data_IF_375582723197
#
_entry.id   IF_375582723197
#
_cell.length_a   1.000
_cell.length_b   1.000
_cell.length_c   1.000
_cell.angle_alpha   90.00
_cell.angle_beta   90.00
_cell.angle_gamma   90.00
#
_symmetry.space_group_name_H-M   'P 1'
#
loop_
_entity.id
_entity.type
_entity.pdbx_description
1 polymer ?
#
# COMPACT_ATOMS: atom_id res chain seq x y z
N UNK A 1 7.66 -9.36 -7.48
CA UNK A 1 9.41 -8.73 -7.42
C UNK A 1 10.18 -8.65 -6.10
N UNK A 2 10.60 -9.51 -5.95
CA UNK A 2 11.50 -9.40 -4.25
C UNK A 2 12.45 -9.12 -4.43
N UNK A 3 12.96 -8.45 -2.82
CA UNK A 3 14.57 -8.30 -2.50
C UNK A 3 14.81 -6.98 -1.82
N UNK A 4 16.30 -7.04 -1.47
CA UNK A 4 16.79 -6.04 -0.31
C UNK A 4 15.48 -4.26 -0.74
N UNK A 5 16.01 -3.33 0.34
CA UNK A 5 14.96 -2.08 -0.13
C UNK A 5 16.47 -1.52 -0.78
N UNK A 6 16.11 -0.31 -1.33
CA UNK A 6 16.55 0.16 -1.93
C UNK A 6 17.30 -0.14 -3.42
N UNK A 7 16.83 -1.28 -3.80
CA UNK A 7 17.53 -2.19 -4.63
C UNK A 7 16.73 -1.84 -6.04
N UNK A 8 15.68 -0.67 -6.29
CA UNK A 8 15.18 -0.48 -7.22
C UNK A 8 14.02 -1.11 -7.80
N UNK A 9 13.33 -2.31 -6.75
CA UNK A 9 12.54 -2.99 -7.13
C UNK A 9 11.23 -2.35 -7.59
N UNK A 10 10.66 -1.66 -7.28
CA UNK A 10 9.53 -0.68 -7.20
C UNK A 10 9.41 -0.29 -8.61
N UNK A 11 10.28 0.83 -8.95
CA UNK A 11 11.18 1.13 -10.24
C UNK A 11 11.21 0.14 -11.33
N UNK A 12 11.61 -0.69 -11.26
CA UNK A 12 11.87 -2.31 -12.28
C UNK A 12 10.31 -2.74 -12.86
N UNK A 13 9.63 -3.07 -11.60
CA UNK A 13 8.24 -3.26 -11.27
C UNK A 13 7.38 -2.62 -11.92
N UNK A 14 7.39 -1.49 -12.13
CA UNK A 14 6.36 -0.63 -12.80
C UNK A 14 6.60 -0.38 -14.01
N UNK A 15 8.13 -0.73 -14.50
CA UNK A 15 8.54 -0.13 -16.39
C UNK A 15 7.64 -1.98 -16.37
N UNK A 16 7.53 -2.81 -15.89
CA UNK A 16 7.97 -3.84 -16.39
C UNK A 16 6.29 -4.60 -16.70
N UNK A 17 5.45 -3.70 -15.33
CA UNK A 17 3.73 -3.69 -15.38
C UNK A 17 3.41 -2.50 -16.57
N UNK A 18 3.79 -1.75 -17.48
CA UNK A 18 3.51 -1.07 -17.75
C UNK A 18 3.57 -1.67 -19.33
N UNK A 19 4.95 -1.76 -19.29
CA UNK A 19 5.54 -2.92 -20.99
C UNK A 19 4.46 -4.32 -21.44
N UNK A 20 4.17 -5.30 -19.90
CA UNK A 20 3.05 -5.92 -20.11
C UNK A 20 1.56 -5.56 -19.85
N UNK A 21 1.04 -4.11 -20.03
CA UNK A 21 -0.07 -4.30 -19.28
C UNK A 21 -0.52 -4.86 -18.22
N UNK A 22 -0.07 -4.80 -17.52
CA UNK A 22 -0.53 -5.56 -16.03
C UNK A 22 -0.53 -3.80 -15.18
N UNK A 23 -1.76 -4.55 -14.32
CA UNK A 23 -1.91 -3.24 -13.05
C UNK A 23 -0.71 -3.27 -12.23
N UNK A 24 0.10 -1.88 -11.85
CA UNK A 24 1.16 -2.46 -10.63
C UNK A 24 0.56 -2.56 -9.34
N UNK A 25 0.71 -3.55 -8.26
CA UNK A 25 0.24 -3.12 -7.23
C UNK A 25 1.41 -3.21 -6.20
N UNK A 26 1.69 -1.62 -5.50
CA UNK A 26 2.39 -1.45 -4.28
C UNK A 26 1.94 -1.80 -2.94
N UNK A 27 2.78 -3.12 -2.97
CA UNK A 27 2.72 -3.64 -1.28
C UNK A 27 2.98 -2.58 -0.38
N UNK A 28 3.85 -2.07 -0.64
CA UNK A 28 4.48 -0.92 0.18
C UNK A 28 3.68 -0.02 0.47
N UNK A 29 2.69 0.74 -0.20
CA UNK A 29 1.23 1.50 0.36
C UNK A 29 0.22 1.03 1.02
N UNK A 30 0.25 -0.85 0.59
CA UNK A 30 -0.73 -1.38 1.71
C UNK A 30 -0.50 -0.85 3.37
N UNK A 31 1.28 -1.68 3.63
CA UNK A 31 2.00 -1.42 4.52
C UNK A 31 2.28 -0.27 5.59
N UNK A 32 2.10 0.82 4.54
CA UNK A 32 2.07 2.05 4.72
C UNK A 32 0.81 2.84 5.59
N UNK A 33 -0.49 1.91 4.86
CA UNK A 33 -1.93 2.18 4.71
C UNK A 33 -2.13 1.86 6.58
N UNK A 34 -1.87 0.64 6.95
CA UNK A 34 -1.85 -0.38 7.81
C UNK A 34 -1.14 0.60 9.22
N UNK A 35 -0.24 1.21 8.63
CA UNK A 35 1.08 1.99 9.79
C UNK A 35 0.50 3.32 9.90
N UNK A 36 0.26 3.87 9.05
CA UNK A 36 -0.62 4.85 9.02
C UNK A 36 -2.22 4.74 10.35
N UNK A 37 -3.08 3.75 10.21
CA UNK A 37 -4.10 3.48 11.23
C UNK A 37 -3.21 3.01 12.63
N UNK A 38 -2.29 2.26 12.50
CA UNK A 38 -2.15 2.61 14.09
C UNK A 38 -1.87 3.44 14.61
N UNK A 39 -1.01 4.08 13.79
CA UNK A 39 -0.54 5.10 14.55
C UNK A 39 -1.94 6.77 15.02
N UNK A 40 -3.04 6.40 13.65
CA UNK A 40 -4.23 7.38 14.23
C UNK A 40 -4.51 6.86 15.43
N UNK A 41 -4.65 5.42 15.82
CA UNK A 41 -5.24 5.03 17.00
C UNK A 41 -4.40 4.96 17.92
N UNK A 42 -2.97 5.77 17.99
CA UNK A 42 -2.28 5.43 18.89
C UNK A 42 -1.73 3.43 19.39
N UNK A 43 -2.27 2.46 18.47
CA UNK A 43 -1.41 1.26 18.62
C UNK A 43 -0.11 1.70 18.37
N UNK A 44 0.52 1.06 19.23
CA UNK A 44 2.14 0.59 19.26
C UNK A 44 2.40 -0.99 18.56
N UNK A 45 2.91 -0.88 17.71
CA UNK A 45 3.22 -1.96 16.69
C UNK A 45 3.84 -3.67 17.30
N UNK A 46 4.04 -3.60 18.68
CA UNK A 46 4.45 -4.59 18.76
C UNK A 46 3.20 -5.22 19.77
N UNK A 47 3.10 -6.70 19.76
CA UNK A 47 1.97 -7.50 20.30
C UNK A 47 1.00 -6.77 21.16
N UNK A 48 -0.05 -6.41 20.50
CA UNK A 48 -1.15 -6.08 20.74
C UNK A 48 -2.34 -6.53 19.86
N UNK A 49 -2.83 -7.32 20.93
CA UNK A 49 -4.09 -8.16 20.15
C UNK A 49 -5.26 -7.37 19.74
N UNK A 50 -5.65 -5.57 19.89
CA UNK A 50 -6.25 -4.51 19.55
C UNK A 50 -5.31 -4.52 17.82
N UNK A 51 -4.30 -4.92 17.25
CA UNK A 51 -3.78 -4.91 15.88
C UNK A 51 -4.48 -5.86 14.99
N UNK A 52 -4.87 -7.30 15.52
CA UNK A 52 -5.81 -7.82 14.98
C UNK A 52 -6.91 -7.62 14.61
N UNK A 53 -7.69 -6.50 15.51
CA UNK A 53 -9.02 -6.07 15.54
C UNK A 53 -8.89 -5.15 14.74
N UNK A 54 -7.80 -4.36 14.93
CA UNK A 54 -7.70 -3.13 13.95
C UNK A 54 -7.87 -3.58 12.20
N UNK A 55 -6.96 -4.83 11.75
CA UNK A 55 -6.83 -5.67 10.53
C UNK A 55 -8.18 -6.30 10.01
N UNK A 56 -8.51 -6.75 11.39
CA UNK A 56 -9.62 -7.48 10.96
C UNK A 56 -11.32 -6.81 10.48
N UNK A 57 -11.23 -5.45 11.00
CA UNK A 57 -12.62 -3.94 10.68
C UNK A 57 -11.63 -3.13 9.47
N UNK A 58 -10.24 -3.11 9.19
CA UNK A 58 -9.63 -2.16 8.13
C UNK A 58 -10.56 -2.26 6.89
N UNK A 59 -10.98 -1.14 6.22
CA UNK A 59 -11.18 -1.28 5.01
C UNK A 59 -10.48 -0.61 3.97
N UNK A 60 -9.30 -1.37 3.39
CA UNK A 60 -8.76 -1.04 2.25
C UNK A 60 -9.33 -1.35 0.68
N UNK A 61 -9.38 -0.11 0.10
CA UNK A 61 -9.95 -0.08 -0.96
C UNK A 61 -8.90 -0.08 -2.31
N UNK A 62 -8.78 -0.61 -3.12
CA UNK A 62 -7.54 -0.45 -4.38
C UNK A 62 -8.12 -0.03 -5.73
N UNK A 63 -8.39 1.10 -6.18
CA UNK A 63 -8.49 1.59 -7.19
C UNK A 63 -7.85 1.70 -7.98
N UNK A 64 -8.48 2.36 -9.42
CA UNK A 64 -7.59 1.68 -10.73
C UNK A 64 -7.54 2.97 -11.24
N UNK A 65 -5.52 3.42 -11.53
CA UNK A 65 -5.27 4.60 -11.46
C UNK A 65 -5.99 5.90 -11.83
N UNK A 66 -5.41 7.03 -11.90
CA UNK A 66 -6.00 8.03 -12.77
C UNK A 66 -5.96 8.20 -14.40
N UNK A 67 -6.53 8.94 -15.06
CA UNK A 67 -5.99 9.04 -16.59
C UNK A 67 -4.93 9.81 -16.40
N UNK A 68 -3.49 9.04 -16.95
CA UNK A 68 -2.67 9.20 -17.34
C UNK A 68 -1.87 9.21 -16.02
N UNK A 69 -2.13 8.31 -14.89
CA UNK A 69 -1.49 7.61 -13.96
C UNK A 69 -1.60 6.11 -14.36
N UNK A 70 -0.11 5.50 -13.76
CA UNK A 70 -0.27 4.03 -13.68
C UNK A 70 -0.08 3.11 -12.77
N UNK A 71 -0.78 3.74 -11.40
CA UNK A 71 -0.35 3.21 -10.31
C UNK A 71 -1.68 3.04 -9.85
N UNK A 72 -1.61 1.79 -9.29
CA UNK A 72 -2.91 1.54 -8.25
C UNK A 72 -3.15 2.69 -7.37
N UNK A 73 -4.45 3.19 -6.77
CA UNK A 73 -4.53 4.16 -5.13
C UNK A 73 -4.77 3.42 -4.40
N UNK A 74 -4.04 3.21 -2.95
CA UNK A 74 -4.66 3.02 -1.97
C UNK A 74 -5.50 3.76 -0.97
N UNK A 75 -6.36 2.83 -0.89
CA UNK A 75 -7.00 3.84 -0.10
C UNK A 75 -7.30 2.85 1.10
N UNK A 76 -7.79 3.88 3.18
CA UNK A 76 -7.80 3.30 3.43
C UNK A 76 -8.63 3.91 4.53
N UNK A 77 -9.97 3.57 4.69
CA UNK A 77 -11.00 4.13 5.73
C UNK A 77 -11.30 5.73 5.36
N UNK A 78 -11.19 5.83 3.79
CA UNK A 78 -11.54 7.16 2.91
C UNK A 78 -10.28 7.95 2.59
N UNK A 79 -8.88 7.69 3.46
CA UNK A 79 -7.51 8.27 3.25
C UNK A 79 -7.03 7.35 2.19
N UNK A 80 -6.62 8.13 1.37
CA UNK A 80 -5.75 8.02 -0.02
C UNK A 80 -4.25 7.84 0.37
N UNK A 81 -3.52 6.84 0.15
CA UNK A 81 -2.15 6.63 0.67
C UNK A 81 -1.53 7.49 -0.78
N UNK A 82 -0.59 8.54 -0.36
CA UNK A 82 0.17 8.91 -1.19
C UNK A 82 1.27 7.92 -1.65
N UNK A 83 1.71 8.01 -2.56
CA UNK A 83 3.17 7.71 -2.98
C UNK A 83 4.41 8.70 -2.60
N UNK A 84 5.08 8.05 -1.63
CA UNK A 84 6.63 8.65 -1.16
C UNK A 84 7.84 8.21 -2.39
#
# INVERSE_FOLDING_TARGET
>A
IDGPSGGGKSTVSRALAAKLHFTYLDTGAMYRAVAYQCREQGLAAEENPRLAELLASLRMELLPPLPGEDDVRVVVDGVEMGQA
#
